data_IF_517310714503
#
_entry.id   IF_517310714503
#
_cell.length_a   1.000
_cell.length_b   1.000
_cell.length_c   1.000
_cell.angle_alpha   90.00
_cell.angle_beta   90.00
_cell.angle_gamma   90.00
#
_symmetry.space_group_name_H-M   'P 1'
#
loop_
_entity.id
_entity.type
_entity.pdbx_description
1 polymer ?
#
# COMPACT_ATOMS: atom_id res chain seq x y z
N UNK A 1 -49.30 25.43 5.07
CA UNK A 1 -48.92 24.74 5.66
C UNK A 1 -47.72 23.84 5.28
N UNK A 2 -46.88 23.36 6.19
CA UNK A 2 -45.50 23.09 5.43
C UNK A 2 -45.55 21.27 5.19
N UNK A 3 -45.06 21.48 3.77
CA UNK A 3 -43.91 20.33 3.14
C UNK A 3 -44.17 18.98 3.54
N UNK A 4 -44.85 18.72 1.91
CA UNK A 4 -44.31 17.24 1.58
C UNK A 4 -42.96 17.13 1.45
N UNK A 5 -42.18 16.62 2.05
CA UNK A 5 -40.67 15.66 1.67
C UNK A 5 -41.04 14.70 1.02
N UNK A 6 -40.04 15.09 -0.25
CA UNK A 6 -40.32 13.52 -1.13
C UNK A 6 -39.35 13.02 -0.37
N UNK A 7 -39.58 11.93 0.46
CA UNK A 7 -38.02 11.07 0.99
C UNK A 7 -37.82 10.52 -0.14
N UNK A 8 -37.00 10.60 -1.00
CA UNK A 8 -36.45 9.83 -2.18
C UNK A 8 -35.17 10.16 -1.89
N UNK A 9 -34.74 9.25 -0.96
CA UNK A 9 -32.86 9.67 -0.91
C UNK A 9 -32.98 8.50 -1.99
N UNK A 10 -32.76 8.52 -3.28
CA UNK A 10 -31.78 7.78 -3.95
C UNK A 10 -30.25 8.14 -3.84
N UNK A 11 -29.59 7.48 -2.64
CA UNK A 11 -28.19 6.82 -2.41
C UNK A 11 -28.60 6.62 -4.11
N UNK A 12 -27.43 6.70 -4.58
CA UNK A 12 -26.64 6.66 -5.89
C UNK A 12 -25.60 5.74 -4.66
N UNK A 13 -25.51 4.60 -4.40
CA UNK A 13 -24.55 4.02 -4.66
C UNK A 13 -24.16 3.77 -5.76
N UNK A 14 -22.95 4.45 -6.19
CA UNK A 14 -22.00 3.89 -7.51
C UNK A 14 -21.82 1.86 -6.56
N UNK A 15 -22.18 1.05 -7.67
CA UNK A 15 -21.74 -0.23 -7.83
C UNK A 15 -20.99 -0.51 -8.83
N UNK A 16 -19.93 -0.73 -9.14
CA UNK A 16 -19.46 -1.14 -10.61
C UNK A 16 -20.00 -2.40 -11.15
N UNK A 17 -20.37 -2.00 -12.26
CA UNK A 17 -21.16 -3.23 -13.01
C UNK A 17 -20.41 -4.17 -13.50
N UNK A 18 -18.95 -3.91 -13.30
CA UNK A 18 -18.10 -5.21 -13.90
C UNK A 18 -17.38 -5.80 -12.63
N UNK A 19 -17.52 -4.64 -11.63
CA UNK A 19 -17.45 -5.49 -10.36
C UNK A 19 -18.34 -5.63 -9.27
N UNK A 20 -19.37 -6.18 -8.65
CA UNK A 20 -20.36 -6.20 -7.77
C UNK A 20 -19.82 -5.58 -6.03
N UNK A 21 -18.61 -6.27 -5.43
CA UNK A 21 -17.40 -5.81 -4.73
C UNK A 21 -17.33 -4.39 -4.70
N UNK A 22 -16.96 -3.56 -5.83
CA UNK A 22 -16.60 -2.26 -6.34
C UNK A 22 -17.91 -0.99 -5.35
N UNK A 23 -18.07 -1.26 -4.22
CA UNK A 23 -18.92 -0.16 -4.00
C UNK A 23 -18.73 0.99 -3.34
N UNK A 24 -19.55 2.18 -3.46
CA UNK A 24 -19.27 3.58 -2.37
C UNK A 24 -19.01 3.33 -1.04
N UNK A 25 -19.96 2.42 -0.85
CA UNK A 25 -20.06 2.21 0.69
C UNK A 25 -18.69 1.48 1.26
N UNK A 26 -18.81 0.24 0.25
CA UNK A 26 -17.09 -0.09 1.02
C UNK A 26 -15.49 1.04 1.03
N UNK A 27 -15.67 1.76 -0.02
CA UNK A 27 -14.95 2.87 0.00
C UNK A 27 -15.42 3.27 0.86
N UNK A 28 -16.04 4.31 0.98
CA UNK A 28 -16.49 4.94 2.41
C UNK A 28 -16.04 4.01 3.72
N UNK A 29 -16.15 3.13 3.86
CA UNK A 29 -16.29 2.42 5.04
C UNK A 29 -14.73 2.15 5.30
N UNK A 30 -13.74 1.85 3.63
CA UNK A 30 -12.54 2.27 4.19
C UNK A 30 -11.74 2.97 4.13
N UNK A 31 -12.25 4.10 3.86
CA UNK A 31 -11.94 5.37 3.96
C UNK A 31 -11.92 5.94 5.56
N UNK A 32 -13.31 5.35 6.02
CA UNK A 32 -13.12 6.08 7.58
C UNK A 32 -12.38 4.79 8.69
N UNK A 33 -11.78 3.72 8.21
CA UNK A 33 -11.37 2.96 8.80
C UNK A 33 -9.76 3.32 9.23
N UNK A 34 -9.36 4.18 7.67
CA UNK A 34 -8.03 4.39 7.38
C UNK A 34 -8.24 6.28 8.16
N UNK A 35 -9.28 7.20 8.40
CA UNK A 35 -8.93 8.43 9.29
C UNK A 35 -8.78 8.05 10.69
N UNK A 36 -9.75 6.64 11.14
CA UNK A 36 -9.71 6.73 12.40
C UNK A 36 -8.42 6.43 12.88
N UNK A 37 -7.15 5.47 12.44
CA UNK A 37 -6.00 4.91 12.42
C UNK A 37 -5.15 6.10 12.49
N UNK A 38 -5.13 7.13 11.15
CA UNK A 38 -4.35 8.19 11.03
C UNK A 38 -4.41 9.11 12.34
N UNK A 39 -5.54 9.40 12.71
CA UNK A 39 -5.96 9.97 14.29
C UNK A 39 -5.78 9.33 15.16
N UNK A 40 -5.50 8.29 15.41
CA UNK A 40 -4.96 7.91 16.06
C UNK A 40 -3.43 7.96 16.66
N UNK A 41 -2.90 8.54 15.62
CA UNK A 41 -1.76 8.66 15.94
C UNK A 41 -0.75 10.28 15.54
N UNK A 42 -2.04 10.97 15.97
CA UNK A 42 -2.39 12.29 15.76
C UNK A 42 -2.06 13.01 14.64
N UNK A 43 -2.65 12.27 13.82
CA UNK A 43 -2.67 12.61 11.93
C UNK A 43 -1.16 12.36 11.40
N UNK A 44 -0.98 12.35 10.36
CA UNK A 44 0.15 12.27 9.19
C UNK A 44 0.62 13.52 8.99
N UNK A 45 2.14 13.50 8.25
CA UNK A 45 2.29 15.20 7.91
C UNK A 45 1.66 14.88 6.49
N UNK A 46 1.38 15.73 5.35
CA UNK A 46 1.03 16.09 4.29
C UNK A 46 1.52 14.80 3.30
N UNK A 47 2.93 15.60 3.12
CA UNK A 47 3.79 14.76 2.11
C UNK A 47 3.80 13.07 2.78
N UNK A 48 3.92 12.80 3.97
CA UNK A 48 3.47 11.27 3.83
C UNK A 48 2.34 10.66 3.58
N UNK A 49 1.33 11.15 3.67
CA UNK A 49 -0.10 10.75 3.06
C UNK A 49 -0.62 9.62 2.54
N UNK A 50 0.55 9.81 1.13
CA UNK A 50 0.18 8.93 0.46
C UNK A 50 0.95 7.64 0.72
N UNK A 51 2.31 7.28 1.13
CA UNK A 51 2.71 6.26 2.05
C UNK A 51 2.01 5.56 2.48
N UNK A 52 1.80 6.38 3.76
CA UNK A 52 0.55 6.20 4.67
C UNK A 52 -1.03 5.01 4.04
N UNK A 53 -1.42 5.66 3.59
CA UNK A 53 -2.49 5.32 2.56
C UNK A 53 -2.46 4.30 1.64
N UNK A 54 -1.23 3.79 1.14
CA UNK A 54 -0.48 2.97 0.38
C UNK A 54 -0.31 1.58 1.59
N UNK A 55 0.80 1.74 2.59
CA UNK A 55 0.39 1.02 3.64
C UNK A 55 -0.26 0.46 4.44
N UNK A 56 -1.69 1.22 4.33
CA UNK A 56 -2.92 0.72 4.94
C UNK A 56 -3.81 -0.39 4.43
N UNK A 57 -3.31 0.20 3.01
CA UNK A 57 -4.03 -0.52 1.62
C UNK A 57 -3.40 -1.94 1.31
N UNK A 58 -2.09 -1.89 1.74
CA UNK A 58 -1.21 -2.95 2.14
C UNK A 58 -1.60 -3.77 3.00
N UNK A 59 -1.48 -3.15 4.18
CA UNK A 59 -1.66 -4.49 5.58
C UNK A 59 -3.11 -4.92 5.23
N UNK A 60 -4.65 -4.07 4.78
CA UNK A 60 -5.27 -4.54 5.13
C UNK A 60 -5.71 -6.34 3.96
N UNK A 61 -4.43 -6.18 2.74
CA UNK A 61 -4.50 -7.34 2.04
C UNK A 61 -4.02 -8.10 2.26
N UNK A 62 -2.54 -7.68 2.78
CA UNK A 62 -1.58 -8.71 3.16
C UNK A 62 -0.86 -9.33 4.50
N UNK A 63 -1.25 -8.36 5.83
CA UNK A 63 -0.86 -8.46 6.84
C UNK A 63 -1.19 -10.24 7.55
N UNK A 64 -0.52 -10.37 8.15
CA UNK A 64 -1.08 -11.81 9.02
C UNK A 64 0.00 -12.31 9.49
N UNK A 65 0.42 -13.87 9.39
CA UNK A 65 1.35 -14.64 9.64
C UNK A 65 2.29 -14.66 9.00
N UNK A 66 2.10 -14.29 7.20
CA UNK A 66 3.22 -14.18 6.12
C UNK A 66 3.49 -12.59 5.34
N UNK A 67 3.09 -12.02 6.54
CA UNK A 67 3.00 -10.51 5.89
C UNK A 67 4.76 -9.76 5.79
N UNK A 68 5.82 -10.50 6.31
CA UNK A 68 7.39 -10.00 5.92
C UNK A 68 7.54 -10.89 4.60
N UNK A 69 7.22 -12.18 4.66
CA UNK A 69 7.16 -12.74 3.37
C UNK A 69 6.52 -12.24 2.44
N UNK A 70 5.39 -11.89 2.47
CA UNK A 70 4.83 -11.01 1.03
C UNK A 70 5.43 -9.54 0.86
N UNK A 71 5.93 -9.19 1.53
CA UNK A 71 7.01 -7.77 2.00
C UNK A 71 8.16 -7.66 0.71
N UNK A 72 8.96 -8.65 1.42
CA UNK A 72 9.90 -8.95 0.39
C UNK A 72 9.46 -9.53 -1.03
N UNK A 73 8.59 -10.39 -1.07
CA UNK A 73 7.81 -10.61 -2.59
C UNK A 73 7.71 -9.79 -3.42
N UNK A 74 6.79 -8.58 -2.77
CA UNK A 74 6.62 -7.84 -3.81
C UNK A 74 7.74 -6.46 -3.50
N UNK A 75 8.63 -6.31 -2.91
CA UNK A 75 10.08 -5.59 -2.95
C UNK A 75 10.87 -6.22 -4.11
N UNK A 76 10.83 -7.48 -4.17
CA UNK A 76 11.53 -8.20 -5.49
C UNK A 76 10.98 -8.41 -6.82
N UNK A 77 9.88 -8.03 -6.66
CA UNK A 77 8.69 -7.83 -7.65
C UNK A 77 8.79 -6.43 -8.76
N UNK A 78 8.79 -5.69 -7.68
CA UNK A 78 9.28 -4.26 -8.24
C UNK A 78 10.55 -3.64 -7.99
N UNK A 79 11.21 -3.80 -7.11
CA UNK A 79 12.58 -3.49 -7.87
C UNK A 79 13.59 -4.83 -8.57
N UNK A 80 12.99 -5.24 -9.33
CA UNK A 80 13.31 -6.76 -10.18
C UNK A 80 14.43 -6.15 -11.31
N UNK A 81 16.02 -6.52 -10.70
CA UNK A 81 17.30 -6.46 -11.35
C UNK A 81 16.89 -6.57 -12.75
N UNK A 82 17.15 -4.97 -13.52
CA UNK A 82 17.13 -5.18 -15.55
C UNK A 82 18.22 -6.48 -15.56
N UNK A 83 17.74 -6.80 -16.61
CA UNK A 83 18.76 -8.41 -16.69
C UNK A 83 20.38 -7.78 -17.48
N UNK A 84 20.61 -8.58 -16.79
CA UNK A 84 22.67 -7.88 -17.04
C UNK A 84 22.84 -7.07 -15.69
N UNK A 85 22.11 -7.12 -14.92
CA UNK A 85 22.71 -6.23 -13.29
C UNK A 85 23.18 -7.14 -12.58
N UNK A 86 22.17 -7.46 -12.42
CA UNK A 86 22.85 -9.41 -11.36
C UNK A 86 24.21 -9.97 -11.34
N UNK A 87 25.09 -9.41 -12.53
CA UNK A 87 26.29 -10.16 -13.56
C UNK A 87 27.13 -8.96 -13.16
N UNK A 88 26.85 -7.36 -13.13
CA UNK A 88 27.67 -6.34 -12.56
C UNK A 88 27.14 -6.59 -11.25
N UNK A 89 26.80 -6.52 -10.45
CA UNK A 89 26.81 -6.85 -8.95
C UNK A 89 27.54 -8.01 -8.32
N UNK A 90 27.59 -9.00 -9.16
CA UNK A 90 27.99 -10.28 -8.48
C UNK A 90 29.68 -9.97 -9.03
N UNK A 91 30.22 -9.22 -9.58
CA UNK A 91 31.52 -8.93 -10.53
C UNK A 91 31.81 -7.80 -9.47
N UNK A 92 31.09 -6.67 -9.26
CA UNK A 92 31.30 -5.47 -7.90
C UNK A 92 31.63 -6.04 -6.63
N UNK A 93 30.92 -7.27 -6.03
CA UNK A 93 31.09 -7.50 -4.88
C UNK A 93 32.62 -8.84 -4.92
N UNK A 94 32.85 -9.39 -6.02
CA UNK A 94 34.12 -9.85 -5.69
C UNK A 94 35.06 -9.11 -6.36
N UNK A 95 35.21 -8.08 -6.75
CA UNK A 95 36.09 -6.91 -6.51
C UNK A 95 36.71 -6.21 -5.76
N UNK A 96 35.95 -6.47 -4.46
CA UNK A 96 36.18 -5.27 -3.16
C UNK A 96 36.38 -6.49 -2.22
N UNK A 97 36.26 -8.04 -2.97
CA UNK A 97 36.30 -8.81 -1.38
C UNK A 97 37.93 -9.07 -1.23
N UNK A 98 39.09 -9.03 -1.84
CA UNK A 98 40.33 -9.63 -1.65
C UNK A 98 40.99 -8.43 -0.89
N UNK A 99 41.05 -7.08 -0.71
CA UNK A 99 41.84 -6.34 -0.53
C UNK A 99 41.89 -5.77 0.41
N UNK A 100 40.65 -5.85 1.61
CA UNK A 100 40.89 -5.30 2.93
C UNK A 100 41.25 -6.33 4.38
N UNK A 101 42.06 -7.47 4.25
CA UNK A 101 42.00 -7.58 5.13
C UNK A 101 43.44 -8.36 5.67
N UNK A 102 44.60 -8.32 4.64
CA UNK A 102 46.02 -8.65 4.62
C UNK A 102 46.94 -8.02 5.47
N UNK A 103 46.76 -6.97 5.64
CA UNK A 103 47.56 -5.46 6.26
C UNK A 103 47.71 -4.91 7.45
N UNK A 104 46.83 -5.64 8.38
CA UNK A 104 46.51 -5.66 9.58
C UNK A 104 47.41 -6.98 10.46
#
# INVERSE_FOLDING_TARGET
MVSARSDGNVKYNFVDPENPEVHTQTIESAWQKFKQANRKRYGTKRDLFMLFLVEHMWRKKFAGRDALFNFWTHVRETYKPVEGELEYRQTFDKEYDHDVFDDM
#
